data_IF_965036993492
#
_entry.id   IF_965036993492
#
_cell.length_a   1.000
_cell.length_b   1.000
_cell.length_c   1.000
_cell.angle_alpha   90.00
_cell.angle_beta   90.00
_cell.angle_gamma   90.00
#
_symmetry.space_group_name_H-M   'P 1'
#
loop_
_entity.id
_entity.type
_entity.pdbx_description
1 polymer ?
#
# COMPACT_ATOMS: atom_id res chain seq x y z
N UNK A 1 -2.07 3.88 28.70
CA UNK A 1 -1.80 3.53 27.38
C UNK A 1 -1.12 4.22 26.65
N UNK A 2 0.45 3.90 26.09
CA UNK A 2 0.70 5.30 25.27
C UNK A 2 0.48 5.63 24.12
N UNK A 3 0.31 6.75 23.72
CA UNK A 3 0.18 7.51 22.22
C UNK A 3 0.66 6.77 21.20
N UNK A 4 1.06 5.87 21.77
CA UNK A 4 1.55 4.74 20.38
C UNK A 4 1.05 5.06 18.93
N UNK A 5 -0.33 5.56 18.45
CA UNK A 5 -0.95 4.77 17.66
C UNK A 5 -0.73 5.86 16.58
N UNK A 6 -0.67 7.85 17.29
CA UNK A 6 -1.19 8.65 16.06
C UNK A 6 0.49 8.71 15.54
N UNK A 7 1.39 8.79 15.76
CA UNK A 7 2.78 9.38 15.23
C UNK A 7 2.98 8.08 14.28
N UNK A 8 2.60 6.76 14.56
CA UNK A 8 2.81 5.24 13.83
C UNK A 8 2.17 5.80 12.02
N UNK A 9 1.12 6.08 12.63
CA UNK A 9 0.04 6.63 11.28
C UNK A 9 0.67 7.56 10.55
N UNK A 10 1.28 8.90 10.88
CA UNK A 10 1.82 9.79 10.22
C UNK A 10 2.91 9.48 9.74
N UNK A 11 3.75 8.22 10.17
CA UNK A 11 5.63 8.07 9.87
C UNK A 11 4.83 6.99 8.74
N UNK A 12 3.89 6.25 8.70
CA UNK A 12 3.26 5.15 7.51
C UNK A 12 2.58 5.89 6.24
N UNK A 13 2.46 6.96 6.60
CA UNK A 13 1.38 8.09 5.61
C UNK A 13 2.48 9.15 4.68
N UNK A 14 2.21 8.39 3.62
CA UNK A 14 3.66 9.80 2.79
C UNK A 14 3.14 9.03 1.09
N UNK A 15 4.02 9.57 0.30
CA UNK A 15 3.98 9.12 -1.43
C UNK A 15 5.52 8.68 -1.06
N UNK A 16 5.89 7.59 -1.99
CA UNK A 16 7.58 7.19 -2.13
C UNK A 16 8.00 6.53 -1.36
N UNK A 17 6.74 5.72 -0.64
CA UNK A 17 7.28 5.28 1.18
C UNK A 17 8.20 3.73 1.08
N UNK A 18 9.01 4.02 1.73
CA UNK A 18 9.48 2.94 1.41
C UNK A 18 8.91 1.96 2.71
N UNK A 19 8.76 0.47 3.02
CA UNK A 19 7.84 0.16 4.33
C UNK A 19 9.12 -1.52 4.15
N UNK A 20 8.87 -2.14 4.97
CA UNK A 20 9.31 -3.60 5.57
C UNK A 20 8.85 -4.06 6.40
N UNK A 21 9.04 -5.72 6.54
CA UNK A 21 8.84 -6.28 7.71
C UNK A 21 9.90 -6.37 8.56
N UNK A 22 9.10 -6.25 9.70
CA UNK A 22 9.97 -6.28 11.01
C UNK A 22 11.03 -7.17 11.42
N UNK A 23 11.20 -8.46 10.39
CA UNK A 23 12.55 -9.23 9.74
C UNK A 23 13.35 -8.66 9.08
N UNK A 24 13.23 -7.52 8.23
CA UNK A 24 13.44 -7.06 7.31
C UNK A 24 13.95 -7.93 5.65
N UNK A 25 12.84 -9.35 5.64
CA UNK A 25 13.03 -9.76 4.80
C UNK A 25 12.35 -9.60 3.09
N UNK A 26 11.32 -8.66 3.70
CA UNK A 26 10.79 -8.16 2.39
C UNK A 26 10.79 -6.58 2.17
N UNK A 27 10.79 -6.08 1.92
CA UNK A 27 10.42 -4.49 1.86
C UNK A 27 10.20 -3.95 0.68
N UNK A 28 9.56 -2.62 0.36
CA UNK A 28 9.02 -2.22 -1.29
C UNK A 28 8.75 -0.38 -1.26
N UNK A 29 9.15 0.19 -2.32
CA UNK A 29 8.21 1.30 -2.28
C UNK A 29 7.03 1.43 -2.78
N UNK A 30 6.17 1.77 -2.26
CA UNK A 30 5.02 2.25 -2.27
C UNK A 30 4.44 3.81 -2.54
N UNK A 31 3.85 3.99 -3.97
CA UNK A 31 3.73 5.16 -4.15
C UNK A 31 3.13 6.27 -3.60
N UNK A 32 2.01 5.70 -2.59
CA UNK A 32 1.20 6.33 -2.01
C UNK A 32 0.35 5.77 -0.55
N UNK A 33 0.95 5.75 0.42
CA UNK A 33 -0.21 5.28 1.74
C UNK A 33 -1.01 6.53 2.21
N UNK A 34 -2.05 6.20 2.16
CA UNK A 34 -3.44 7.46 3.14
C UNK A 34 -3.52 6.93 4.62
N UNK A 35 -3.77 7.61 5.50
CA UNK A 35 -4.36 6.82 6.72
C UNK A 35 -5.94 7.88 6.62
N UNK A 36 -6.71 6.86 6.41
CA UNK A 36 -8.44 7.40 6.66
C UNK A 36 -9.12 6.77 7.64
N UNK A 37 -10.13 7.35 8.04
CA UNK A 37 -11.23 6.79 8.80
C UNK A 37 -11.71 5.30 9.16
N UNK A 38 -11.08 4.54 8.25
CA UNK A 38 -11.40 3.46 7.73
C UNK A 38 -10.07 2.64 7.96
N UNK A 39 -8.75 2.81 8.05
CA UNK A 39 -7.95 2.35 8.10
C UNK A 39 -6.79 2.58 7.11
N UNK A 40 -5.56 1.99 6.68
CA UNK A 40 -4.56 2.60 5.60
C UNK A 40 -5.15 2.37 4.51
N UNK A 41 -4.90 3.44 3.09
CA UNK A 41 -5.00 3.08 1.90
C UNK A 41 -3.73 3.04 1.16
N UNK A 42 -3.51 1.76 0.33
CA UNK A 42 -2.70 2.01 -0.35
C UNK A 42 -2.96 2.35 -2.18
N UNK A 43 -2.53 3.58 -2.55
CA UNK A 43 -2.36 3.86 -3.93
C UNK A 43 -1.28 3.59 -4.81
N UNK A 44 -1.61 2.54 -5.41
CA UNK A 44 -0.25 2.43 -6.45
C UNK A 44 -0.79 3.06 -8.19
N UNK A 45 0.33 3.47 -8.55
CA UNK A 45 0.44 4.57 -9.96
C UNK A 45 0.55 3.48 -11.20
N UNK A 46 0.11 2.82 -12.15
CA UNK A 46 0.70 2.14 -13.12
C UNK A 46 0.45 3.19 -14.78
N UNK A 47 1.76 3.61 -15.25
CA UNK A 47 1.42 3.83 -16.17
C UNK A 47 1.29 2.62 -17.50
N UNK A 48 0.13 3.04 -18.56
CA UNK A 48 -0.18 1.89 -19.29
C UNK A 48 -1.01 1.19 -18.68
N UNK A 49 -1.80 0.15 -19.32
CA UNK A 49 -2.91 -0.61 -19.78
C UNK A 49 -2.36 -1.77 -18.60
N UNK A 50 -2.90 -1.46 -17.03
CA UNK A 50 -3.62 -2.19 -16.08
C UNK A 50 -4.23 -3.31 -15.97
N UNK A 51 -5.10 -3.66 -17.13
CA UNK A 51 -5.65 -4.77 -17.28
C UNK A 51 -5.45 -5.56 -18.07
N UNK A 52 -5.57 -6.92 -17.97
CA UNK A 52 -5.22 -8.11 -18.90
C UNK A 52 -6.65 -9.00 -19.05
N UNK A 53 -6.63 -9.96 -19.79
CA UNK A 53 -7.22 -10.13 -20.43
C UNK A 53 -9.00 -10.66 -18.94
N UNK A 54 -9.04 -11.05 -18.23
CA UNK A 54 -9.32 -11.42 -16.85
C UNK A 54 -9.66 -10.04 -15.84
N UNK A 55 -9.27 -9.16 -15.68
CA UNK A 55 -9.24 -8.18 -15.03
C UNK A 55 -7.59 -7.32 -14.92
N UNK A 56 -7.67 -6.73 -13.31
CA UNK A 56 -6.43 -6.29 -13.18
C UNK A 56 -5.38 -7.12 -13.69
N UNK A 57 -4.29 -6.96 -13.69
CA UNK A 57 -2.72 -8.33 -14.40
C UNK A 57 -2.55 -8.70 -13.02
N UNK A 58 -1.86 -9.84 -12.69
CA UNK A 58 -2.07 -11.17 -11.25
C UNK A 58 -0.55 -9.59 -11.18
N UNK A 59 0.28 -9.58 -11.51
CA UNK A 59 1.49 -8.82 -11.12
C UNK A 59 1.11 -7.25 -9.99
N UNK A 60 -0.07 -7.10 -10.45
CA UNK A 60 -0.37 -5.47 -10.23
C UNK A 60 -1.28 -6.27 -8.57
N UNK A 61 -1.79 -7.04 -8.64
CA UNK A 61 -2.70 -7.62 -7.34
C UNK A 61 -2.05 -8.30 -6.40
N UNK A 62 -0.85 -8.79 -6.63
CA UNK A 62 0.24 -9.49 -6.52
C UNK A 62 1.18 -8.61 -5.51
N UNK A 63 1.66 -7.46 -5.99
CA UNK A 63 1.83 -6.41 -5.63
C UNK A 63 1.05 -5.50 -4.26
N UNK A 64 0.14 -5.26 -4.74
CA UNK A 64 -0.71 -4.51 -3.56
C UNK A 64 -0.83 -5.65 -2.56
N UNK A 65 -0.96 -6.90 -2.36
CA UNK A 65 -1.36 -8.28 -1.77
C UNK A 65 0.14 -7.92 -0.81
N UNK A 66 1.09 -7.83 -1.52
CA UNK A 66 2.43 -8.15 -0.52
C UNK A 66 2.70 -6.65 0.39
N UNK A 67 2.13 -5.41 -0.38
CA UNK A 67 2.43 -4.10 0.42
C UNK A 67 1.07 -4.21 1.33
N UNK A 68 0.13 -4.50 1.57
CA UNK A 68 -1.00 -4.94 1.97
C UNK A 68 -0.30 -5.66 3.82
N UNK A 69 0.18 -7.30 3.48
CA UNK A 69 1.07 -7.50 3.61
C UNK A 69 2.28 -6.91 4.96
N UNK A 70 2.93 -6.67 4.14
CA UNK A 70 3.78 -5.54 4.81
C UNK A 70 3.21 -4.61 6.08
N UNK A 71 2.13 -4.57 5.48
CA UNK A 71 1.56 -2.70 6.61
C UNK A 71 0.75 -3.75 7.48
N UNK A 72 0.68 -5.21 7.64
CA UNK A 72 -0.64 -5.46 8.86
C UNK A 72 0.93 -6.10 9.37
N UNK A 73 1.57 -6.60 9.47
CA UNK A 73 3.03 -7.03 9.82
C UNK A 73 3.56 -6.02 10.85
N UNK A 74 3.58 -4.39 9.96
CA UNK A 74 4.65 -3.44 10.72
C UNK A 74 3.27 -2.75 11.74
N UNK A 75 1.88 -2.80 11.74
CA UNK A 75 1.37 -1.87 12.60
C UNK A 75 -0.29 -2.88 12.95
N UNK A 76 -0.01 -4.05 13.10
CA UNK A 76 -1.35 -4.42 12.79
C UNK A 76 -2.45 -4.31 12.69
N UNK A 77 -3.02 -3.51 11.46
CA UNK A 77 -3.90 -2.95 10.99
C UNK A 77 -3.94 -3.63 9.61
N UNK A 78 -4.89 -4.22 8.70
CA UNK A 78 -4.82 -4.57 7.47
C UNK A 78 -5.55 -2.92 6.61
N UNK A 79 -4.68 -2.83 5.24
CA UNK A 79 -5.36 -1.84 4.65
C UNK A 79 -7.01 -1.71 4.33
N UNK A 80 -7.45 -0.76 4.39
CA UNK A 80 -9.15 -0.98 4.29
C UNK A 80 -9.19 -1.23 2.45
N UNK A 81 -10.90 -1.05 1.91
CA UNK A 81 -10.97 -2.02 0.97
C UNK A 81 -10.88 -0.76 -0.25
N UNK A 82 -10.12 0.59 -0.10
CA UNK A 82 -10.09 1.69 -1.37
C UNK A 82 -9.05 1.35 -1.51
N UNK A 83 -7.87 0.36 -1.27
CA UNK A 83 -6.80 0.07 -2.09
C UNK A 83 -6.41 -0.21 -3.39
N UNK A 84 -6.00 0.64 -4.06
CA UNK A 84 -5.95 0.92 -5.41
C UNK A 84 -4.89 0.55 -6.28
N UNK A 85 -5.89 0.53 -7.55
CA UNK A 85 -4.12 0.34 -8.66
C UNK A 85 -5.12 1.84 -9.30
N UNK A 86 -4.24 2.84 -9.63
CA UNK A 86 -5.08 3.77 -10.65
C UNK A 86 -3.65 3.90 -12.06
N UNK A 87 -4.18 3.55 -12.97
CA UNK A 87 -3.77 4.12 -14.48
C UNK A 87 -4.04 4.72 -14.82
N UNK A 88 -2.74 5.53 -15.18
CA UNK A 88 -2.71 7.26 -15.52
C UNK A 88 -2.10 7.17 -16.95
N UNK A 89 -3.11 7.65 -17.59
CA UNK A 89 -2.42 7.11 -19.58
C UNK A 89 -1.29 7.62 -19.76
N UNK A 90 -0.09 7.78 -20.06
CA UNK A 90 0.52 8.37 -21.04
C UNK A 90 0.96 9.52 -21.18
N UNK A 91 1.71 10.14 -21.16
CA UNK A 91 1.53 11.52 -22.21
C UNK A 91 1.45 11.62 -23.81
#
# INVERSE_FOLDING_TARGET
MPSFNVEYKILLSGNERWIETPDGKLGGYVDKIVHTSVGYEIIDYKTGEVKGQNGIKTEYSTQLMLYAGILYESSGEWPGRETAIISNPKP
#
